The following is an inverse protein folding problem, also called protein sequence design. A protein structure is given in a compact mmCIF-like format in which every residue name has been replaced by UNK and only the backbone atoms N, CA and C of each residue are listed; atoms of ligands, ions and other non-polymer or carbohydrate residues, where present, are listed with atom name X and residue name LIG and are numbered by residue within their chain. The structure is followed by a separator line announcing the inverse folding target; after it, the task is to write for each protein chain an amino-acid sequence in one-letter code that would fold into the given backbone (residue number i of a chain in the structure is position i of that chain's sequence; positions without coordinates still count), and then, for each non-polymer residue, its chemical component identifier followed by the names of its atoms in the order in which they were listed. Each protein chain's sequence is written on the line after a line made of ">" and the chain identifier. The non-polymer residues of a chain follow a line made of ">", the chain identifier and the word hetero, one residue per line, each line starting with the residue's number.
data_IF_865795954529
#
_entry.id   IF_865795954529
#
_cell.length_a   1.000
_cell.length_b   1.000
_cell.length_c   1.000
_cell.angle_alpha   90.00
_cell.angle_beta   90.00
_cell.angle_gamma   90.00
#
_symmetry.space_group_name_H-M   'P 1'
#
loop_
_entity.id
_entity.type
_entity.pdbx_description
1 polymer ?
#
# COMPACT_ATOMS: atom_id res chain seq x y z
N UNK A 1 -3.45 7.75 -9.89
CA UNK A 1 -3.53 6.09 -10.22
C UNK A 1 -4.48 5.73 -8.73
N UNK A 2 -4.80 4.97 -8.43
CA UNK A 2 -5.27 4.40 -7.19
C UNK A 2 -4.35 4.60 -5.81
N UNK A 3 -4.96 4.26 -4.59
CA UNK A 3 -3.93 4.74 -3.70
C UNK A 3 -4.50 3.38 -2.31
N UNK A 4 -3.86 2.46 -1.75
CA UNK A 4 -4.16 1.76 -0.57
C UNK A 4 -3.89 2.66 0.67
N UNK A 5 -5.53 2.45 1.28
CA UNK A 5 -5.51 2.85 2.59
C UNK A 5 -5.76 2.45 4.03
N UNK A 6 -4.49 2.28 4.75
CA UNK A 6 -4.54 1.67 6.03
C UNK A 6 -5.06 1.60 7.31
N UNK A 7 -6.85 2.00 7.51
CA UNK A 7 -7.30 2.03 8.73
C UNK A 7 -6.84 1.38 9.87
N UNK A 8 -7.00 2.04 10.86
CA UNK A 8 -6.83 1.16 12.51
C UNK A 8 -8.05 0.80 12.56
N UNK A 9 -8.79 0.97 12.16
CA UNK A 9 -10.47 0.52 12.64
C UNK A 9 -11.31 -0.44 12.01
N UNK A 10 -12.23 -1.27 12.84
CA UNK A 10 -12.51 -2.43 12.20
C UNK A 10 -13.69 -2.44 11.33
N UNK A 11 -13.92 -1.54 11.49
CA UNK A 11 -15.04 -0.65 9.72
C UNK A 11 -14.24 -0.21 8.93
N UNK A 12 -14.32 -0.16 7.97
CA UNK A 12 -13.33 0.61 7.15
C UNK A 12 -14.16 2.61 6.87
N UNK A 13 -13.49 3.29 7.45
CA UNK A 13 -13.92 4.53 7.40
C UNK A 13 -14.01 5.30 5.53
N UNK A 14 -15.21 5.42 5.57
CA UNK A 14 -14.93 6.66 4.46
C UNK A 14 -14.31 7.54 4.11
N UNK A 15 -13.36 7.80 3.11
CA UNK A 15 -12.44 8.10 2.39
C UNK A 15 -13.06 9.84 2.02
N UNK A 16 -14.14 9.33 1.28
CA UNK A 16 -14.80 10.91 0.52
C UNK A 16 -16.14 11.01 1.38
N UNK A 17 -16.73 12.01 1.37
CA UNK A 17 -17.75 12.48 1.56
C UNK A 17 -18.98 12.42 0.03
N UNK A 18 -19.93 11.91 0.12
CA UNK A 18 -20.80 11.92 -1.34
C UNK A 18 -22.12 10.89 -0.48
N UNK A 19 -22.57 10.65 -1.91
CA UNK A 19 -23.87 9.78 -2.15
C UNK A 19 -23.23 8.39 -2.86
N UNK A 20 -23.74 7.20 -1.94
CA UNK A 20 -23.35 5.62 -2.58
C UNK A 20 -24.40 5.50 -4.00
N UNK A 21 -23.85 5.23 -5.02
CA UNK A 21 -24.73 5.20 -6.09
C UNK A 21 -24.74 3.81 -6.45
N UNK A 22 -23.87 2.87 -6.12
CA UNK A 22 -24.03 1.31 -6.70
C UNK A 22 -22.96 0.64 -5.59
N UNK A 23 -23.22 -1.05 -5.07
CA UNK A 23 -22.78 -1.79 -4.64
C UNK A 23 -22.36 -3.23 -5.15
N UNK A 24 -21.41 -3.63 -5.74
CA UNK A 24 -21.23 -4.98 -6.31
C UNK A 24 -20.01 -5.78 -5.19
N UNK A 25 -20.78 -7.15 -5.36
CA UNK A 25 -19.70 -8.25 -5.41
C UNK A 25 -19.04 -8.97 -6.24
N UNK A 26 -17.90 -8.94 -6.54
CA UNK A 26 -17.07 -9.56 -7.73
C UNK A 26 -16.73 -11.30 -6.92
N UNK A 27 -16.00 -11.74 -7.66
CA UNK A 27 -15.46 -13.26 -8.04
C UNK A 27 -13.70 -12.61 -7.25
N UNK A 28 -13.02 -12.96 -6.44
CA UNK A 28 -12.07 -13.16 -6.25
C UNK A 28 -11.50 -13.66 -6.51
N UNK A 29 -9.82 -13.87 -6.91
CA UNK A 29 -8.82 -15.36 -7.62
C UNK A 29 -8.90 -15.99 -6.28
N UNK A 30 -9.11 -16.84 -6.08
CA UNK A 30 -8.81 -18.14 -5.53
C UNK A 30 -7.53 -18.14 -4.48
N UNK A 31 -7.51 -18.61 -2.97
CA UNK A 31 -6.27 -17.97 -2.76
C UNK A 31 -6.63 -18.53 -0.92
N UNK A 32 -5.55 -19.71 -0.27
CA UNK A 32 -6.12 -20.37 0.75
C UNK A 32 -6.06 -19.37 1.84
N UNK A 33 -5.71 -18.22 1.43
CA UNK A 33 -6.12 -16.91 2.75
C UNK A 33 -6.86 -16.14 2.50
N UNK A 34 -7.63 -16.52 1.62
CA UNK A 34 -8.42 -15.12 0.95
C UNK A 34 -10.00 -15.53 1.16
N UNK A 35 -10.93 -14.45 0.93
CA UNK A 35 -12.35 -14.61 0.70
C UNK A 35 -12.66 -14.59 -0.39
N UNK A 36 -13.93 -15.67 -1.00
CA UNK A 36 -14.15 -15.79 -2.29
C UNK A 36 -14.41 -14.98 -3.41
N UNK A 37 -15.23 -13.91 -2.53
CA UNK A 37 -15.81 -12.43 -2.91
C UNK A 37 -14.69 -11.28 -2.31
N UNK A 38 -14.87 -10.17 -3.32
CA UNK A 38 -14.44 -8.98 -2.95
C UNK A 38 -15.45 -7.73 -3.10
N UNK A 39 -15.74 -7.14 -2.87
CA UNK A 39 -16.16 -5.56 -2.97
C UNK A 39 -15.96 -4.46 -3.62
N UNK A 40 -17.06 -3.67 -4.48
CA UNK A 40 -16.87 -2.36 -4.78
C UNK A 40 -18.09 -1.80 -4.26
N UNK A 41 -17.55 -0.41 -3.85
CA UNK A 41 -18.64 0.38 -3.58
C UNK A 41 -18.42 1.81 -4.40
N UNK A 42 -19.39 2.05 -5.13
CA UNK A 42 -19.19 3.75 -5.75
C UNK A 42 -19.99 4.88 -5.25
N UNK A 43 -18.85 5.71 -4.64
CA UNK A 43 -19.11 6.70 -4.24
C UNK A 43 -19.20 8.37 -5.55
N UNK A 44 -20.63 8.85 -5.46
CA UNK A 44 -20.65 10.20 -6.16
C UNK A 44 -20.01 11.60 -5.12
N UNK A 45 -19.17 11.96 -5.48
CA UNK A 45 -18.63 13.04 -4.68
C UNK A 45 -19.07 14.49 -5.44
N UNK A 46 -19.94 14.23 -6.08
CA UNK A 46 -20.24 15.32 -7.26
C UNK A 46 -19.18 16.23 -8.39
N UNK A 47 -18.06 15.55 -7.92
CA UNK A 47 -17.03 16.46 -9.03
C UNK A 47 -16.64 14.83 -9.96
N UNK A 48 -16.05 13.90 -8.99
CA UNK A 48 -16.03 12.36 -9.55
C UNK A 48 -16.66 11.03 -8.86
N UNK A 49 -16.62 10.24 -9.42
CA UNK A 49 -17.31 8.61 -8.60
C UNK A 49 -16.02 8.30 -7.92
N UNK A 50 -16.27 8.04 -6.42
CA UNK A 50 -14.84 7.65 -6.00
C UNK A 50 -14.99 6.00 -5.87
N UNK A 51 -14.17 5.14 -6.28
CA UNK A 51 -14.17 3.77 -6.45
C UNK A 51 -13.22 3.37 -5.05
N UNK A 52 -14.02 2.91 -4.27
CA UNK A 52 -13.56 1.50 -2.94
C UNK A 52 -13.63 0.48 -2.76
N UNK A 53 -12.83 -0.03 -3.26
CA UNK A 53 -12.67 -1.63 -3.10
C UNK A 53 -12.11 -2.72 -2.09
N UNK A 54 -12.28 -4.10 -1.17
CA UNK A 54 -11.67 -4.80 -0.51
C UNK A 54 -13.01 -4.12 0.64
N UNK A 55 -14.51 -3.75 0.66
CA UNK A 55 -15.00 -3.36 1.92
C UNK A 55 -16.41 -4.31 1.60
N UNK A 56 -16.73 -5.45 2.42
CA UNK A 56 -17.85 -5.42 2.46
C UNK A 56 -19.40 -4.59 3.16
N UNK A 57 -19.59 -4.02 1.96
CA UNK A 57 -20.96 -2.95 2.02
C UNK A 57 -21.70 -3.40 3.63
N UNK A 58 -21.88 -2.39 4.28
CA UNK A 58 -23.22 -2.31 5.09
C UNK A 58 -23.70 -0.93 4.63
N UNK A 59 -23.24 -0.17 3.58
CA UNK A 59 -24.19 1.15 2.75
C UNK A 59 -24.44 0.11 1.72
N UNK A 60 -25.76 1.05 1.35
CA UNK A 60 -26.27 0.74 -0.26
C UNK A 60 -26.46 2.21 -0.95
N UNK A 61 -27.09 1.87 -1.89
CA UNK A 61 -27.16 2.83 -2.81
C UNK A 61 -28.20 3.81 -2.41
N UNK A 62 -27.85 4.69 -2.24
CA UNK A 62 -28.91 6.55 -2.27
C UNK A 62 -28.26 6.68 -0.75
N UNK A 63 -27.26 6.08 -0.13
CA UNK A 63 -27.28 6.27 1.43
C UNK A 63 -25.82 7.31 0.98
N UNK A 64 -26.16 8.73 2.18
CA UNK A 64 -25.38 9.61 1.94
C UNK A 64 -24.42 9.21 3.12
N UNK A 65 -22.98 9.32 2.92
CA UNK A 65 -21.54 9.48 3.89
C UNK A 65 -21.10 10.65 3.72
N UNK A 66 -20.32 10.70 4.93
CA UNK A 66 -19.48 11.82 5.41
C UNK A 66 -17.23 11.05 5.54
N UNK A 67 -17.20 11.84 5.39
CA UNK A 67 -15.61 11.26 5.54
C UNK A 67 -15.40 10.84 7.16
N UNK A 68 -15.02 9.91 7.22
CA UNK A 68 -15.04 8.84 8.41
C UNK A 68 -15.97 8.09 8.62
N UNK A 69 -17.00 8.52 7.60
CA UNK A 69 -18.54 7.41 8.30
C UNK A 69 -17.88 5.60 7.87
N UNK A 70 -18.89 4.95 8.53
CA UNK A 70 -18.09 3.61 8.02
C UNK A 70 -18.96 2.49 6.89
N UNK A 71 -17.82 2.14 5.89
CA UNK A 71 -18.64 1.55 4.82
C UNK A 71 -18.77 0.35 4.80
N UNK A 72 -18.19 -0.32 6.05
CA UNK A 72 -18.67 -1.66 6.30
C UNK A 72 -17.29 -2.76 6.82
N UNK A 73 -17.07 -3.98 6.51
CA UNK A 73 -15.84 -4.30 6.89
C UNK A 73 -14.69 -4.65 5.86
N UNK A 74 -13.53 -4.62 6.44
CA UNK A 74 -12.34 -4.99 5.69
C UNK A 74 -12.36 -6.47 4.97
N UNK A 75 -12.31 -6.58 3.65
CA UNK A 75 -12.32 -7.80 3.41
C UNK A 75 -10.69 -8.59 2.53
N UNK A 76 -10.34 -9.26 3.28
CA UNK A 76 -8.96 -10.30 2.76
C UNK A 76 -9.41 -10.49 1.45
N UNK A 77 -9.28 -10.19 0.08
CA UNK A 77 -9.32 -10.41 -1.31
C UNK A 77 -8.06 -11.09 -1.81
N UNK A 78 -8.49 -12.49 -2.84
CA UNK A 78 -7.62 -12.82 -3.38
C UNK A 78 -6.97 -11.98 -4.57
N UNK A 79 -7.03 -10.40 -4.82
CA UNK A 79 -6.52 -9.82 -5.41
C UNK A 79 -5.13 -9.35 -4.86
N UNK A 80 -4.47 -9.09 -3.42
CA UNK A 80 -3.42 -9.12 -3.25
C UNK A 80 -2.91 -9.80 -2.15
N UNK A 81 -1.53 -9.98 -2.26
CA UNK A 81 -0.36 -10.88 -1.59
C UNK A 81 -0.97 -11.25 -0.04
N UNK A 82 -0.04 -12.16 0.08
CA UNK A 82 -0.39 -12.90 1.69
C UNK A 82 0.09 -11.57 2.92
N UNK A 83 0.94 -11.22 2.05
CA UNK A 83 1.74 -10.06 2.95
C UNK A 83 1.32 -9.03 3.30
N UNK A 84 0.33 -8.47 2.02
CA UNK A 84 -0.38 -7.13 1.92
C UNK A 84 -1.68 -6.78 3.34
N UNK A 85 -1.87 -6.09 4.10
CA UNK A 85 -2.78 -5.95 5.00
C UNK A 85 -3.97 -5.67 4.28
N UNK A 86 -4.75 -5.57 5.13
CA UNK A 86 -6.47 -5.23 4.75
C UNK A 86 -6.43 -4.31 4.13
N UNK A 87 -6.72 -3.70 3.77
CA UNK A 87 -6.85 -1.89 3.01
C UNK A 87 -8.23 -1.31 2.50
N UNK A 88 -8.37 -0.16 2.23
CA UNK A 88 -8.87 0.93 1.33
C UNK A 88 -8.55 0.80 -0.02
N UNK A 89 -8.70 0.00 -0.91
CA UNK A 89 -8.09 0.52 -2.45
C UNK A 89 -9.27 1.46 -2.64
N UNK A 90 -8.61 2.75 -2.80
CA UNK A 90 -9.54 4.39 -3.51
C UNK A 90 -8.67 4.33 -5.03
N UNK A 91 -9.56 4.60 -5.89
CA UNK A 91 -9.60 5.26 -7.11
C UNK A 91 -11.01 6.06 -7.35
N UNK A 92 -10.28 7.03 -8.78
CA UNK A 92 -11.55 8.11 -8.81
C UNK A 92 -11.80 7.86 -10.42
N UNK A 93 -12.91 8.41 -10.59
CA UNK A 93 -13.39 8.20 -12.57
C UNK A 93 -14.25 9.65 -12.16
N UNK A 94 -14.20 10.20 -13.86
CA UNK A 94 -14.94 11.29 -14.49
C UNK A 94 -16.55 10.53 -14.53
N UNK A 95 -17.48 10.97 -14.23
CA UNK A 95 -18.95 10.48 -14.26
C UNK A 95 -19.14 9.95 -15.83
N UNK A 96 -18.21 10.21 -17.08
CA UNK A 96 -18.26 9.74 -17.92
C UNK A 96 -17.62 8.36 -18.68
N UNK A 97 -16.71 8.13 -17.40
CA UNK A 97 -15.80 7.04 -17.36
C UNK A 97 -16.71 5.83 -17.26
N UNK A 98 -16.90 4.73 -17.22
CA UNK A 98 -17.05 3.34 -16.92
C UNK A 98 -16.98 3.05 -15.59
N UNK A 99 -17.29 3.21 -14.76
CA UNK A 99 -16.88 3.09 -13.09
C UNK A 99 -16.67 1.39 -12.55
N UNK A 100 -16.97 0.72 -13.45
CA UNK A 100 -16.80 -0.66 -13.11
C UNK A 100 -15.27 -1.15 -13.41
N UNK A 101 -14.68 -0.55 -14.66
CA UNK A 101 -13.13 -0.89 -14.88
C UNK A 101 -12.51 -1.53 -14.51
N UNK A 102 -11.70 -2.49 -14.40
CA UNK A 102 -10.79 -2.25 -13.84
C UNK A 102 -9.33 -1.23 -13.39
N UNK A 103 -9.29 -0.77 -15.13
CA UNK A 103 -8.11 0.12 -14.99
C UNK A 103 -8.72 1.48 -15.74
N UNK A 104 -8.09 2.23 -15.37
CA UNK A 104 -7.92 3.65 -15.89
C UNK A 104 -8.68 4.85 -14.70
N UNK A 105 -7.98 4.43 -13.42
CA UNK A 105 -8.07 5.71 -11.89
C UNK A 105 -7.35 6.93 -12.75
N UNK A 106 -7.98 7.73 -12.66
CA UNK A 106 -7.64 9.18 -12.68
C UNK A 106 -6.08 9.42 -12.02
N UNK A 107 -5.25 10.31 -12.55
CA UNK A 107 -3.77 10.16 -11.45
C UNK A 107 -4.77 11.08 -10.25
N UNK A 108 -3.90 10.50 -8.79
CA UNK A 108 -3.89 10.92 -7.75
C UNK A 108 -2.74 11.69 -7.57
N UNK A 109 -2.62 13.03 -6.36
CA UNK A 109 -1.49 13.49 -6.00
C UNK A 109 -1.67 13.53 -4.84
N UNK A 110 -0.41 13.41 -3.97
CA UNK A 110 -0.04 12.96 -2.53
C UNK A 110 -0.10 14.91 -1.88
N UNK A 111 -0.85 15.56 -1.17
CA UNK A 111 -1.39 17.04 -1.18
C UNK A 111 -0.41 17.10 0.89
N UNK A 112 -0.15 15.58 1.42
CA UNK A 112 0.34 15.64 2.73
C UNK A 112 1.57 15.99 2.57
N UNK A 113 2.16 17.15 3.81
CA UNK A 113 3.63 16.55 4.24
C UNK A 113 4.32 15.12 4.27
N UNK A 114 5.13 15.30 3.46
CA UNK A 114 5.75 13.80 3.26
C UNK A 114 7.46 13.90 4.52
N UNK A 115 7.67 12.79 5.57
CA UNK A 115 8.92 12.96 5.63
C UNK A 115 10.09 11.87 5.34
N UNK A 116 11.07 12.37 4.89
CA UNK A 116 11.72 11.16 4.01
C UNK A 116 12.71 10.80 5.28
N UNK A 117 12.78 9.61 5.84
CA UNK A 117 13.48 9.36 6.39
C UNK A 117 14.89 7.49 6.16
N UNK A 118 15.97 8.15 6.37
CA UNK A 118 17.17 7.65 6.02
C UNK A 118 17.17 5.81 6.40
N UNK A 119 17.24 5.48 5.77
CA UNK A 119 17.69 3.93 6.19
C UNK A 119 18.60 2.87 5.34
N UNK A 120 19.83 2.85 6.43
CA UNK A 120 20.51 1.69 5.95
C UNK A 120 20.45 0.53 5.61
N UNK A 121 19.21 -0.30 5.44
CA UNK A 121 19.44 -1.62 5.55
C UNK A 121 19.33 -2.55 6.29
N UNK A 122 19.42 -1.84 7.74
CA UNK A 122 19.67 -2.92 9.42
C UNK A 122 18.33 -2.30 9.48
N UNK A 123 18.01 -3.37 10.27
CA UNK A 123 16.83 -3.48 11.52
C UNK A 123 16.80 -4.87 12.44
N UNK A 124 15.78 -4.67 13.34
CA UNK A 124 15.52 -5.55 14.00
C UNK A 124 13.93 -6.33 13.96
N UNK A 125 13.48 -7.68 13.91
CA UNK A 125 12.29 -7.79 13.73
C UNK A 125 11.51 -7.16 14.92
N UNK A 126 10.64 -6.71 14.88
CA UNK A 126 9.68 -6.29 15.90
C UNK A 126 8.26 -7.24 16.20
N UNK A 127 7.83 -7.73 14.44
CA UNK A 127 6.93 -8.62 14.63
C UNK A 127 7.15 -9.12 13.19
N UNK A 128 6.48 -9.95 13.50
CA UNK A 128 6.42 -11.41 12.65
C UNK A 128 5.28 -12.21 12.03
N UNK A 129 4.69 -12.38 10.61
CA UNK A 129 4.04 -13.91 10.48
C UNK A 129 4.89 -14.77 9.18
N UNK A 130 3.68 -15.47 8.67
CA UNK A 130 4.57 -16.76 8.06
C UNK A 130 5.03 -16.28 6.61
N UNK A 131 4.26 -14.93 6.10
CA UNK A 131 4.97 -14.51 5.20
C UNK A 131 5.85 -13.27 4.88
N UNK A 132 5.80 -12.47 6.28
CA UNK A 132 6.22 -11.20 6.47
C UNK A 132 7.07 -11.12 7.48
N UNK A 133 7.99 -10.07 7.64
CA UNK A 133 8.74 -9.66 9.11
C UNK A 133 8.66 -8.16 9.38
N UNK A 134 8.36 -7.44 9.82
CA UNK A 134 8.50 -6.14 10.46
C UNK A 134 9.72 -5.76 11.29
N UNK A 135 10.64 -4.32 10.68
CA UNK A 135 11.57 -3.99 11.24
C UNK A 135 11.39 -2.66 12.62
N UNK A 136 11.92 -2.72 13.37
CA UNK A 136 12.38 -1.79 14.18
C UNK A 136 12.56 -0.54 13.33
N UNK A 137 13.05 -0.37 12.27
CA UNK A 137 14.30 0.53 11.70
C UNK A 137 13.83 0.69 10.05
N UNK A 138 13.69 1.54 9.63
CA UNK A 138 13.70 3.41 10.48
C UNK A 138 13.23 3.50 11.13
N UNK A 139 13.58 4.47 12.04
CA UNK A 139 12.10 4.51 13.14
C UNK A 139 11.45 5.81 12.70
N UNK A 140 10.15 5.70 13.03
CA UNK A 140 9.15 7.47 13.02
C UNK A 140 9.88 8.85 13.53
N UNK A 141 10.07 9.34 13.24
CA UNK A 141 10.79 10.36 13.53
C UNK A 141 9.76 11.62 14.16
N UNK A 142 8.33 11.19 13.60
CA UNK A 142 7.45 12.52 14.59
C UNK A 142 6.18 11.91 13.96
N UNK A 143 5.56 10.95 15.56
CA UNK A 143 4.41 10.71 15.43
C UNK A 143 3.21 11.02 14.86
N UNK A 144 2.08 10.98 14.19
CA UNK A 144 1.31 11.84 13.74
C UNK A 144 1.28 12.60 12.53
N UNK A 145 2.36 12.47 12.07
CA UNK A 145 3.09 13.45 10.52
C UNK A 145 3.27 12.02 9.61
N UNK A 146 3.14 12.22 8.19
CA UNK A 146 3.16 11.00 7.27
C UNK A 146 4.91 10.94 7.47
N UNK A 147 5.71 9.99 7.08
CA UNK A 147 7.06 9.61 6.94
C UNK A 147 7.01 7.81 6.45
N UNK A 148 8.07 7.93 5.35
CA UNK A 148 8.33 6.88 4.75
C UNK A 148 10.24 7.05 4.40
N UNK A 149 10.33 5.49 4.13
CA UNK A 149 12.05 5.75 3.32
C UNK A 149 12.51 6.23 2.58
N UNK A 150 13.72 7.33 2.82
CA UNK A 150 13.85 8.11 2.12
C UNK A 150 14.66 7.98 0.63
N UNK A 151 14.61 8.57 -0.34
CA UNK A 151 15.36 8.42 -2.13
C UNK A 151 15.19 9.64 -2.06
N UNK A 152 16.47 10.03 -2.68
CA UNK A 152 16.78 10.88 -3.13
C UNK A 152 15.57 12.64 -3.10
N UNK A 153 15.72 12.77 -1.40
CA UNK A 153 15.16 13.63 -0.79
C UNK A 153 13.47 13.65 -0.95
N UNK A 154 12.98 12.54 -2.18
CA UNK A 154 11.23 12.00 -1.48
C UNK A 154 11.33 10.80 -0.75
N UNK A 155 10.16 9.71 -0.59
CA UNK A 155 9.77 8.84 -0.22
C UNK A 155 10.02 7.75 -1.06
N UNK A 156 10.04 6.67 -1.10
CA UNK A 156 9.32 5.38 -1.69
C UNK A 156 8.61 4.88 -1.06
N UNK A 157 7.60 4.58 -2.03
CA UNK A 157 6.41 3.41 -1.94
C UNK A 157 5.66 2.18 -2.54
N UNK A 158 5.68 1.46 -1.93
CA UNK A 158 5.37 0.27 -2.90
C UNK A 158 5.88 -1.04 -2.69
N UNK A 159 6.05 -2.17 -3.38
CA UNK A 159 6.66 -3.55 -3.55
C UNK A 159 7.63 -3.49 -3.95
N UNK A 160 9.18 -3.52 -3.65
CA UNK A 160 10.12 -3.59 -4.08
C UNK A 160 10.89 -5.23 -4.40
N UNK A 161 11.55 -5.54 -5.49
CA UNK A 161 10.91 -5.87 -6.83
C UNK A 161 9.74 -6.27 -6.73
N UNK A 162 8.87 -6.87 -6.15
CA UNK A 162 7.75 -8.02 -6.23
C UNK A 162 6.94 -7.18 -7.14
N UNK A 163 6.64 -6.17 -7.51
CA UNK A 163 5.92 -5.28 -8.24
C UNK A 163 6.78 -4.27 -9.04
N UNK A 164 5.96 -5.01 -10.61
CA UNK A 164 6.57 -4.07 -11.70
C UNK A 164 6.85 -2.52 -11.35
N UNK A 165 5.81 -1.83 -10.51
CA UNK A 165 5.99 -0.59 -10.30
C UNK A 165 5.98 -0.08 -8.71
N UNK A 166 6.43 1.31 -8.71
CA UNK A 166 6.57 1.79 -7.34
C UNK A 166 5.93 3.58 -7.65
N UNK A 167 6.02 3.93 -6.27
CA UNK A 167 6.12 5.33 -6.22
C UNK A 167 7.19 6.17 -5.56
N UNK A 168 7.76 7.36 -6.00
CA UNK A 168 8.72 8.30 -5.58
C UNK A 168 7.74 9.55 -5.38
N UNK A 169 7.26 9.78 -4.22
CA UNK A 169 6.81 10.54 -3.57
C UNK A 169 7.41 11.98 -2.75
N UNK A 170 6.89 13.38 -3.02
CA UNK A 170 7.62 14.47 -2.38
C UNK A 170 8.63 14.78 -3.28
N UNK A 171 8.94 14.33 -4.04
CA UNK A 171 10.38 15.24 -4.70
C UNK A 171 11.16 13.80 -5.39
N UNK A 172 12.50 14.06 -6.02
CA UNK A 172 13.36 13.40 -6.01
C UNK A 172 13.70 12.84 -7.65
N UNK A 173 14.45 12.28 -8.07
CA UNK A 173 14.64 11.79 -9.51
C UNK A 173 15.26 10.23 -9.61
N UNK A 174 15.85 9.99 -8.25
CA UNK A 174 16.21 8.15 -8.32
C UNK A 174 15.75 7.63 -7.55
N UNK A 175 15.63 6.46 -7.67
CA UNK A 175 15.26 5.29 -6.44
C UNK A 175 16.35 4.62 -6.14
N UNK A 176 16.82 4.71 -4.85
CA UNK A 176 17.91 4.03 -4.17
C UNK A 176 16.74 3.79 -2.97
N UNK A 177 17.47 2.65 -2.22
CA UNK A 177 17.43 1.80 -1.23
C UNK A 177 18.50 1.22 -0.46
N UNK A 178 18.63 1.79 1.07
CA UNK A 178 20.15 0.90 1.52
C UNK A 178 21.06 1.45 0.74
N UNK A 179 21.38 2.52 -0.32
CA UNK A 179 22.40 3.27 -0.54
C UNK A 179 22.72 2.33 -1.98
N UNK A 180 21.75 1.58 -2.36
CA UNK A 180 21.88 0.87 -3.68
C UNK A 180 20.45 1.45 -5.11
N UNK A 181 21.16 1.46 -5.67
CA UNK A 181 20.28 2.26 -7.04
C UNK A 181 19.53 1.28 -7.10
N UNK A 182 18.10 1.03 -7.41
CA UNK A 182 16.69 0.20 -7.43
C UNK A 182 15.88 0.23 -8.26
N UNK A 183 16.21 1.38 -9.18
CA UNK A 183 15.11 1.47 -10.15
C UNK A 183 15.16 2.54 -11.44
N UNK A 184 14.25 3.08 -12.09
CA UNK A 184 14.55 4.30 -12.72
C UNK A 184 13.08 5.31 -12.30
N UNK A 185 13.17 6.65 -12.23
CA UNK A 185 12.00 7.07 -12.05
C UNK A 185 11.72 7.92 -13.27
N UNK A 186 10.17 8.13 -13.52
CA UNK A 186 9.62 8.58 -14.19
C UNK A 186 8.46 9.25 -14.00
N UNK A 187 8.43 11.27 -13.55
CA UNK A 187 7.81 11.63 -12.59
C UNK A 187 7.87 11.34 -11.42
N UNK A 188 6.30 10.63 -10.71
CA UNK A 188 6.68 10.00 -9.73
C UNK A 188 6.74 8.55 -9.87
N UNK A 189 6.43 7.67 -11.00
CA UNK A 189 6.71 6.36 -10.96
C UNK A 189 8.00 5.80 -10.78
N UNK A 190 8.21 5.17 -9.92
CA UNK A 190 9.56 3.95 -10.07
C UNK A 190 9.23 3.30 -11.04
N UNK A 191 10.36 2.44 -11.84
CA UNK A 191 10.40 1.40 -12.70
C UNK A 191 11.28 0.78 -12.12
N UNK A 192 11.02 -0.30 -11.25
CA UNK A 192 11.85 -1.47 -10.06
C UNK A 192 12.93 -1.87 -11.16
N UNK A 193 14.50 -2.31 -11.03
CA UNK A 193 15.31 -2.66 -11.57
C UNK A 193 15.25 -4.48 -11.46
N UNK A 194 15.57 -5.53 -11.56
CA UNK A 194 15.60 -6.63 -11.94
C UNK A 194 17.09 -6.97 -10.75
N UNK A 195 16.53 -7.51 -9.42
CA UNK A 195 17.64 -8.05 -9.00
C UNK A 195 16.78 -8.75 -7.82
N UNK A 196 18.23 -9.35 -7.25
CA UNK A 196 17.48 -10.50 -5.65
C UNK A 196 18.00 -9.34 -4.77
N UNK A 197 16.27 -9.45 -3.87
CA UNK A 197 16.78 -9.36 -2.55
C UNK A 197 16.93 -10.04 -1.58
N UNK A 198 17.97 -10.28 -0.40
CA UNK A 198 18.57 -11.25 0.50
C UNK A 198 17.94 -10.56 1.85
N UNK A 199 17.57 -11.52 2.99
CA UNK A 199 17.42 -10.93 4.44
C UNK A 199 18.06 -12.28 5.14
N UNK A 200 19.84 -11.19 5.80
CA UNK A 200 20.63 -11.93 6.12
C UNK A 200 21.45 -12.72 5.07
N UNK A 201 21.62 -13.16 4.00
CA UNK A 201 22.43 -13.58 2.92
C UNK A 201 20.90 -14.35 2.44
N UNK A 202 20.11 -14.86 2.99
CA UNK A 202 18.81 -15.69 2.41
C UNK A 202 17.97 -14.98 1.20
N UNK A 203 17.60 -15.17 0.21
CA UNK A 203 16.96 -14.95 -0.91
C UNK A 203 15.60 -14.61 -0.07
N UNK A 204 14.69 -13.25 -0.47
CA UNK A 204 12.94 -13.04 0.16
C UNK A 204 12.35 -12.86 -1.32
N UNK A 205 11.33 -12.56 -1.20
CA UNK A 205 10.21 -11.98 -2.39
C UNK A 205 10.50 -10.48 -2.29
N UNK A 206 10.94 -10.00 -1.32
CA UNK A 206 11.52 -8.48 -1.41
C UNK A 206 10.97 -7.56 -0.21
N UNK A 207 10.88 -6.15 -0.16
CA UNK A 207 10.77 -5.29 0.68
C UNK A 207 9.10 -4.23 0.16
N UNK A 208 7.95 -4.64 1.00
CA UNK A 208 6.93 -3.78 1.14
C UNK A 208 7.56 -2.17 1.56
N UNK A 209 7.33 -1.08 1.20
CA UNK A 209 7.62 0.19 1.22
C UNK A 209 6.20 1.02 1.37
N UNK A 210 6.53 2.02 2.78
CA UNK A 210 4.76 2.55 2.17
C UNK A 210 4.73 3.75 3.23
N UNK A 211 3.97 4.71 3.38
CA UNK A 211 4.41 6.35 3.77
C UNK A 211 3.30 5.69 5.30
N UNK A 212 3.58 6.08 6.73
CA UNK A 212 2.98 6.02 7.97
C UNK A 212 2.25 6.78 9.05
N UNK A 213 1.53 7.33 9.42
CA UNK A 213 1.68 8.32 10.10
C UNK A 213 2.48 8.25 11.79
N UNK A 214 2.18 6.93 12.19
CA UNK A 214 2.60 6.06 13.49
C UNK A 214 4.23 5.31 13.59
N UNK A 215 4.02 4.60 12.64
CA UNK A 215 5.28 3.82 12.01
C UNK A 215 5.39 3.91 10.72
N UNK A 216 6.86 3.90 10.32
CA UNK A 216 7.28 3.49 9.55
C UNK A 216 7.41 2.31 8.67
N UNK A 217 6.87 2.01 7.57
CA UNK A 217 6.89 1.08 6.99
C UNK A 217 7.75 0.42 5.70
N UNK A 218 8.78 -0.53 6.73
CA UNK A 218 9.66 -1.38 5.85
C UNK A 218 9.16 -3.17 6.63
N UNK A 219 8.75 -3.60 5.29
CA UNK A 219 8.44 -4.74 5.62
C UNK A 219 9.25 -6.03 4.96
N UNK A 220 9.98 -6.57 5.43
CA UNK A 220 10.31 -8.14 4.47
C UNK A 220 9.24 -8.93 4.32
N UNK A 221 9.41 -9.19 3.03
CA UNK A 221 7.96 -10.32 2.29
C UNK A 221 8.70 -10.91 1.76
N UNK A 222 8.12 -12.14 2.27
CA UNK A 222 8.52 -13.32 1.52
C UNK A 222 7.65 -14.63 1.67
N UNK A 223 7.62 -16.00 1.16
CA UNK A 223 6.78 -17.22 1.64
C UNK A 223 7.52 -18.10 2.35
N UNK A 224 7.51 -18.23 3.52
CA UNK A 224 8.38 -19.00 4.53
C UNK A 224 9.44 -18.09 4.74
N UNK A 225 9.16 -16.86 5.42
CA UNK A 225 10.72 -16.44 5.41
C UNK A 225 11.40 -16.48 6.36
N UNK A 226 10.74 -17.18 7.33
CA UNK A 226 11.72 -17.73 8.42
C UNK A 226 12.54 -16.68 9.34
N UNK A 227 11.88 -15.42 9.52
CA UNK A 227 12.56 -14.91 10.39
C UNK A 227 11.88 -14.20 11.91
N UNK A 228 12.56 -14.44 12.91
CA UNK A 228 11.97 -14.54 14.24
C UNK A 228 12.14 -12.95 14.58
N UNK A 229 10.99 -12.56 15.49
CA UNK A 229 11.08 -11.70 16.38
C UNK A 229 12.17 -11.79 17.62
N UNK A 230 13.24 -10.36 17.46
CA UNK A 230 13.99 -10.31 18.00
C UNK A 230 15.69 -10.47 17.10
N UNK A 231 15.48 -11.27 15.50
CA UNK A 231 16.43 -11.31 14.88
C UNK A 231 17.01 -9.65 14.27
N UNK A 232 18.46 -9.71 14.30
CA UNK A 232 18.90 -8.49 13.59
C UNK A 232 18.92 -9.15 11.97
N UNK A 233 18.54 -8.51 11.45
CA UNK A 233 18.38 -8.55 9.68
C UNK A 233 19.15 -7.16 8.87
N UNK A 234 19.68 -7.84 8.06
CA UNK A 234 21.03 -6.97 7.16
C UNK A 234 19.91 -7.07 5.86
N UNK A 235 19.35 -6.32 4.96
CA UNK A 235 19.32 -6.40 3.56
C UNK A 235 20.32 -6.40 2.48
N UNK A 236 20.24 -7.02 1.95
CA UNK A 236 21.07 -7.17 0.21
C UNK A 236 20.45 -7.32 -0.53
N UNK A 237 21.04 -6.20 -2.17
CA UNK A 237 20.40 -5.96 -2.83
C UNK A 237 21.25 -6.64 -3.91
N UNK A 238 21.02 -7.22 -4.63
CA UNK A 238 21.86 -7.83 -5.96
C UNK A 238 21.61 -8.22 -6.93
N UNK A 239 22.23 -7.26 -8.44
CA UNK A 239 22.05 -7.31 -9.33
C UNK A 239 22.51 -8.04 -10.51
#
# INVERSE_FOLDING_TARGET
>A
RAIDLYPEAELAPSPVAGEVIDTRSVDAPPKPYAAERDHLILIDTGEYVARTLHVEPTVEAGDAVEVGDPLGELVRAGFFAPWVPNHVHLGFRRHEDDPYRASGSLPISVAAELRAVPWDGTGTVVDAGETWARLDSPAHPDPGTFAGVESDGGVLDGGFPHYEYGGLLGGGTRAELAGTSVGSVSGRTVTWDECTVTANGEPITGVALFCGRDRLGVKLVGRGIGLDVGERVTLGIER
#
